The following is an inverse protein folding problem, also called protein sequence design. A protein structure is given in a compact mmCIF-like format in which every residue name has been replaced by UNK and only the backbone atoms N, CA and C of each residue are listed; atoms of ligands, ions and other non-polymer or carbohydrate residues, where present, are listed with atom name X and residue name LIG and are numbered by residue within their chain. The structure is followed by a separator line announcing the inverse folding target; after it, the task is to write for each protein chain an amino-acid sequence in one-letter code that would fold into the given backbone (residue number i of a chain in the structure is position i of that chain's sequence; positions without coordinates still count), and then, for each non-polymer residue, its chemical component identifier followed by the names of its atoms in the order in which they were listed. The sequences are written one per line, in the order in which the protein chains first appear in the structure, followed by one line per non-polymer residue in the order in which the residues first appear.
data_IF_687781138778
#
_entry.id   IF_687781138778
#
_cell.length_a   1.000
_cell.length_b   1.000
_cell.length_c   1.000
_cell.angle_alpha   90.00
_cell.angle_beta   90.00
_cell.angle_gamma   90.00
#
_symmetry.space_group_name_H-M   'P 1'
#
loop_
_entity.id
_entity.type
_entity.pdbx_description
1 polymer ?
#
# COMPACT_ATOMS: atom_id res chain seq x y z
N UNK A 1 -5.86 -28.95 5.68
CA UNK A 1 -6.88 -28.44 6.26
C UNK A 1 -7.69 -28.27 4.71
N UNK A 2 -9.09 -28.82 3.93
CA UNK A 2 -10.13 -28.18 3.48
C UNK A 2 -10.73 -26.84 3.56
N UNK A 3 -11.54 -26.16 2.73
CA UNK A 3 -11.79 -25.36 2.58
C UNK A 3 -13.40 -25.25 3.72
N UNK A 4 -14.09 -26.14 3.98
CA UNK A 4 -14.92 -26.11 4.67
C UNK A 4 -14.69 -25.86 6.27
N UNK A 5 -13.81 -26.78 6.54
CA UNK A 5 -12.94 -26.48 7.50
C UNK A 5 -12.48 -25.45 8.17
N UNK A 6 -11.51 -24.64 7.13
CA UNK A 6 -11.06 -23.44 7.13
C UNK A 6 -11.92 -22.29 7.50
N UNK A 7 -13.34 -22.36 6.73
CA UNK A 7 -14.18 -21.31 6.60
C UNK A 7 -14.83 -21.43 8.02
N UNK A 8 -15.04 -22.63 8.74
CA UNK A 8 -15.61 -22.68 9.85
C UNK A 8 -14.91 -22.08 10.89
N UNK A 9 -13.08 -22.30 11.07
CA UNK A 9 -12.02 -21.95 11.84
C UNK A 9 -11.51 -20.67 11.94
N UNK A 10 -11.34 -20.10 10.75
CA UNK A 10 -11.41 -18.54 10.90
C UNK A 10 -12.56 -17.54 10.44
N UNK A 11 -13.35 -18.26 10.34
CA UNK A 11 -15.05 -17.44 10.22
C UNK A 11 -15.05 -16.42 8.53
N UNK A 12 -14.45 -17.43 7.75
CA UNK A 12 -13.86 -16.71 6.66
C UNK A 12 -14.72 -17.24 5.55
N UNK A 13 -15.55 -16.84 4.72
CA UNK A 13 -16.49 -17.28 3.71
C UNK A 13 -15.87 -18.57 2.70
N UNK A 14 -16.45 -19.64 2.67
CA UNK A 14 -15.70 -20.09 1.78
C UNK A 14 -15.42 -19.83 0.21
N UNK A 15 -16.22 -18.89 -0.38
CA UNK A 15 -15.97 -18.33 -1.39
C UNK A 15 -14.80 -17.27 -1.78
N UNK A 16 -14.74 -16.79 -0.76
CA UNK A 16 -13.39 -16.13 -0.06
C UNK A 16 -12.26 -16.75 -0.11
N UNK A 17 -12.12 -18.11 0.17
CA UNK A 17 -10.73 -18.33 0.51
C UNK A 17 -10.39 -19.23 -1.24
N UNK A 18 -11.66 -19.80 -1.30
CA UNK A 18 -11.47 -20.17 -3.11
C UNK A 18 -10.70 -19.06 -3.97
N UNK A 19 -11.29 -18.04 -3.98
CA UNK A 19 -10.86 -17.33 -4.83
C UNK A 19 -9.84 -16.63 -4.50
N UNK A 20 -8.88 -16.36 -3.41
CA UNK A 20 -7.38 -16.29 -3.14
C UNK A 20 -6.54 -16.78 -3.03
N UNK A 21 -7.13 -18.60 -3.10
CA UNK A 21 -6.02 -19.68 -3.66
C UNK A 21 -5.89 -19.81 -4.76
N UNK A 22 -6.93 -19.36 -6.02
CA UNK A 22 -7.07 -19.74 -7.46
C UNK A 22 -6.15 -18.67 -7.53
N UNK A 23 -6.08 -17.17 -6.88
CA UNK A 23 -5.38 -16.00 -7.47
C UNK A 23 -4.23 -16.29 -7.22
N UNK A 24 -3.64 -17.14 -5.86
CA UNK A 24 -2.58 -17.27 -5.34
C UNK A 24 -1.70 -18.15 -6.52
N UNK A 25 -2.18 -19.40 -6.76
CA UNK A 25 -1.65 -19.88 -7.22
C UNK A 25 -1.66 -19.41 -8.78
N UNK A 26 -2.69 -18.77 -9.52
CA UNK A 26 -2.19 -18.59 -10.96
C UNK A 26 -1.37 -17.42 -11.27
N UNK A 27 -1.22 -16.24 -9.95
CA UNK A 27 0.14 -15.43 -10.07
C UNK A 27 1.35 -15.51 -9.21
N UNK A 28 1.48 -17.28 -9.19
CA UNK A 28 2.67 -17.59 -8.28
C UNK A 28 2.50 -17.22 -7.06
N UNK A 29 1.80 -16.18 -6.36
CA UNK A 29 2.18 -15.20 -5.11
C UNK A 29 2.42 -16.13 -3.62
N UNK A 30 2.98 -15.95 -3.31
CA UNK A 30 3.57 -16.19 -1.72
C UNK A 30 1.81 -15.87 -1.21
N UNK A 31 1.82 -17.09 0.14
CA UNK A 31 0.46 -16.97 0.93
C UNK A 31 0.44 -15.36 1.59
N UNK A 32 1.41 -14.75 1.88
CA UNK A 32 1.28 -13.61 2.49
C UNK A 32 1.13 -12.68 1.45
N UNK A 33 1.46 -12.21 0.43
CA UNK A 33 1.13 -11.64 -0.99
C UNK A 33 0.08 -11.83 -1.29
N UNK A 34 -0.53 -12.93 -1.01
CA UNK A 34 -2.13 -13.47 -1.51
C UNK A 34 -3.10 -12.67 -0.56
N UNK A 35 -2.83 -12.73 1.02
CA UNK A 35 -3.27 -12.11 2.20
C UNK A 35 -3.48 -10.47 1.70
N UNK A 36 -2.74 -9.66 1.21
CA UNK A 36 -2.49 -8.33 1.00
C UNK A 36 -3.89 -8.27 0.74
N UNK A 37 -4.72 -7.09 1.53
CA UNK A 37 -6.08 -6.79 0.89
C UNK A 37 -5.37 -5.32 -0.03
N UNK A 38 -5.65 -5.73 -1.48
CA UNK A 38 -5.48 -4.22 -2.59
C UNK A 38 -7.02 -4.26 -2.70
N UNK A 39 -7.15 -2.57 -2.25
CA UNK A 39 -8.38 -1.89 -2.93
C UNK A 39 -8.95 -2.14 -3.95
N UNK A 40 -8.65 -3.13 -5.47
CA UNK A 40 -8.60 -2.91 -6.76
C UNK A 40 -7.97 -1.94 -6.93
N UNK A 41 -8.75 -1.14 -7.53
CA UNK A 41 -8.30 0.23 -8.50
C UNK A 41 -7.61 1.26 -8.04
N UNK A 42 -7.56 1.10 -6.31
CA UNK A 42 -6.96 1.95 -5.89
C UNK A 42 -5.36 1.31 -5.61
N UNK A 43 -4.61 2.38 -6.36
CA UNK A 43 -3.16 1.59 -6.18
C UNK A 43 -2.01 2.99 -5.38
N UNK A 44 -1.43 2.25 -4.72
CA UNK A 44 -0.36 3.38 -3.73
C UNK A 44 0.07 3.86 -4.93
N UNK A 45 0.60 5.62 -5.18
CA UNK A 45 1.08 6.10 -5.97
C UNK A 45 2.97 6.08 -5.19
N UNK A 46 2.96 6.21 -4.46
CA UNK A 46 4.27 6.18 -3.84
C UNK A 46 4.70 4.40 -2.90
N UNK A 47 5.70 4.40 -2.96
CA UNK A 47 6.16 3.20 -2.49
C UNK A 47 6.68 3.38 -1.34
N UNK A 48 6.56 2.67 -0.19
CA UNK A 48 6.54 3.03 1.10
C UNK A 48 8.00 3.40 1.71
N UNK A 49 9.07 3.24 0.84
CA UNK A 49 10.30 4.04 0.97
C UNK A 49 10.06 5.59 1.24
N UNK A 50 9.04 6.22 -0.20
CA UNK A 50 8.64 7.33 -0.17
C UNK A 50 8.00 7.55 0.87
N UNK A 51 7.51 7.13 0.80
CA UNK A 51 6.03 7.59 2.17
C UNK A 51 7.14 7.89 3.73
N UNK A 52 8.48 6.72 3.76
CA UNK A 52 8.76 7.00 4.63
C UNK A 52 9.53 8.45 4.72
N UNK A 53 10.53 8.79 3.58
CA UNK A 53 11.09 10.09 3.08
C UNK A 53 10.31 11.35 3.95
N UNK A 54 8.74 11.50 2.92
CA UNK A 54 8.11 12.05 3.14
C UNK A 54 7.66 12.28 4.67
N UNK A 55 7.32 11.26 5.53
CA UNK A 55 7.26 11.55 7.01
C UNK A 55 8.25 12.11 7.68
N UNK A 56 9.63 12.24 6.90
CA UNK A 56 10.97 11.97 8.23
C UNK A 56 11.12 13.55 7.58
N UNK A 57 10.62 14.17 6.19
CA UNK A 57 10.54 15.61 5.95
C UNK A 57 9.73 16.79 6.96
N UNK A 58 8.46 15.76 7.00
CA UNK A 58 7.81 16.70 8.04
C UNK A 58 7.82 16.80 9.32
N UNK A 59 8.40 15.58 9.82
CA UNK A 59 9.38 15.80 11.44
C UNK A 59 10.27 16.58 11.42
N UNK A 60 11.12 17.14 10.41
CA UNK A 60 11.91 17.68 10.45
C UNK A 60 11.42 19.24 9.96
N UNK A 61 10.53 19.62 9.39
CA UNK A 61 9.87 20.69 9.46
C UNK A 61 9.20 21.30 10.50
N UNK A 62 8.47 20.40 11.12
CA UNK A 62 7.95 20.33 12.81
C UNK A 62 9.05 20.85 13.89
N UNK A 63 10.02 19.73 13.63
CA UNK A 63 11.63 20.49 14.75
C UNK A 63 11.90 21.72 14.28
N UNK A 64 11.75 22.26 13.22
CA UNK A 64 12.35 23.60 13.23
C UNK A 64 11.22 24.81 13.41
N UNK A 65 10.41 24.34 14.40
CA UNK A 65 8.92 24.78 14.42
C UNK A 65 8.20 26.08 13.23
N UNK A 66 8.14 25.54 11.98
CA UNK A 66 7.29 26.00 10.93
C UNK A 66 6.09 25.58 11.53
N UNK A 67 5.14 26.26 11.11
CA UNK A 67 3.61 25.60 10.95
C UNK A 67 3.18 24.83 10.09
N UNK A 68 2.97 23.23 10.18
CA UNK A 68 2.79 22.89 8.36
C UNK A 68 1.15 23.08 8.46
N UNK A 69 0.91 23.75 7.46
CA UNK A 69 -0.14 23.43 7.41
C UNK A 69 -0.70 22.35 6.10
N UNK A 70 -2.19 22.16 5.82
CA UNK A 70 -2.64 20.93 4.54
C UNK A 70 -2.01 21.18 3.05
N UNK A 71 -1.93 22.51 3.03
CA UNK A 71 -1.70 23.18 1.75
C UNK A 71 0.06 23.01 1.54
N UNK A 72 0.85 22.99 2.41
CA UNK A 72 2.10 22.71 2.48
C UNK A 72 2.20 21.29 2.36
N UNK A 73 1.83 20.19 2.86
CA UNK A 73 1.73 18.58 3.08
C UNK A 73 1.67 18.19 1.68
N UNK A 74 0.28 19.03 0.82
CA UNK A 74 0.28 18.66 -0.46
C UNK A 74 1.00 19.20 -1.55
N UNK A 75 1.91 20.55 -1.24
CA UNK A 75 2.88 20.91 -1.67
C UNK A 75 4.07 19.64 -1.92
N UNK A 76 4.03 19.37 -0.67
CA UNK A 76 5.57 18.89 -0.72
C UNK A 76 5.17 17.29 -1.26
N UNK A 77 4.30 16.72 -1.05
CA UNK A 77 3.88 15.30 -1.79
C UNK A 77 3.97 15.61 -3.49
N UNK A 78 3.69 16.65 -3.93
CA UNK A 78 3.26 16.99 -5.78
C UNK A 78 4.73 17.22 -6.15
N UNK A 79 5.71 17.80 -5.43
CA UNK A 79 6.90 18.31 -6.01
C UNK A 79 7.84 16.84 -6.02
N UNK A 80 7.35 16.11 -4.48
CA UNK A 80 8.37 14.67 -4.66
C UNK A 80 7.90 13.77 -5.72
N UNK A 81 6.57 14.06 -5.86
CA UNK A 81 6.09 12.79 -7.49
C UNK A 81 6.90 13.76 -8.54
N UNK A 82 6.48 15.17 -8.68
CA UNK A 82 7.41 15.71 -10.37
C UNK A 82 8.80 15.27 -10.14
N UNK A 83 9.35 15.34 -8.96
CA UNK A 83 10.84 14.97 -8.74
C UNK A 83 11.73 13.30 -9.28
N UNK A 84 10.05 12.89 -9.12
CA UNK A 84 10.41 11.10 -9.44
C UNK A 84 9.75 10.73 -10.63
N UNK A 85 9.35 11.98 -11.46
CA UNK A 85 8.06 11.65 -12.71
C UNK A 85 9.31 11.38 -14.00
N UNK A 86 10.74 12.14 -13.66
CA UNK A 86 11.63 11.94 -14.38
C UNK A 86 12.26 11.16 -14.52
N UNK A 87 11.79 9.70 -13.39
CA UNK A 87 12.70 8.79 -13.62
C UNK A 87 11.67 7.10 -13.90
N UNK A 88 10.72 7.49 -13.74
CA UNK A 88 9.58 6.18 -14.39
C UNK A 88 8.70 6.53 -15.65
N UNK A 89 8.99 7.59 -16.59
CA UNK A 89 8.62 8.25 -18.11
C UNK A 89 9.47 7.41 -18.78
N UNK A 90 10.17 6.50 -19.10
CA UNK A 90 11.06 5.62 -20.22
C UNK A 90 10.99 4.38 -19.88
#
# INVERSE_FOLDING_TARGET
MGYRRASKVYSVPQTTLKRKVKEARQKKLSSEAAAVKVLGRYKTDFSEAQEKQLVQDLINLEDMLFGITLSDLRTLAFELAEKKQHSACL
#
